data_IF_729644804523
#
_entry.id   IF_729644804523
#
_cell.length_a   1.000
_cell.length_b   1.000
_cell.length_c   1.000
_cell.angle_alpha   90.00
_cell.angle_beta   90.00
_cell.angle_gamma   90.00
#
_symmetry.space_group_name_H-M   'P 1'
#
loop_
_entity.id
_entity.type
_entity.pdbx_description
1 polymer ?
#
# COMPACT_ATOMS: atom_id res chain seq x y z
N UNK A 1 21.57 -5.09 3.94
CA UNK A 1 21.03 -4.34 3.01
C UNK A 1 19.67 -3.79 2.84
N UNK A 2 19.83 -2.57 2.73
CA UNK A 2 18.53 -1.49 3.15
C UNK A 2 17.26 -1.86 2.66
N UNK A 3 16.70 -1.52 3.21
CA UNK A 3 15.38 -1.87 2.63
C UNK A 3 14.00 -0.97 2.87
N UNK A 4 13.24 -0.59 1.59
CA UNK A 4 12.01 0.14 1.76
C UNK A 4 10.39 -0.22 1.30
N UNK A 5 9.90 0.42 1.96
CA UNK A 5 8.22 0.00 2.10
C UNK A 5 7.75 1.32 1.65
N UNK A 6 7.02 0.87 0.54
CA UNK A 6 6.14 2.04 -0.49
C UNK A 6 4.66 1.60 0.38
N UNK A 7 3.82 2.59 0.46
CA UNK A 7 2.52 2.95 1.46
C UNK A 7 1.55 3.77 0.01
N UNK A 8 1.02 2.95 -1.13
CA UNK A 8 0.21 3.56 -1.96
C UNK A 8 -1.11 3.30 -1.48
N UNK A 9 -1.52 4.76 -1.30
CA UNK A 9 -2.57 4.27 -0.64
C UNK A 9 -4.41 4.46 -1.81
N UNK A 10 -3.86 3.96 -3.15
CA UNK A 10 -5.00 3.88 -4.05
C UNK A 10 -4.76 2.21 -4.46
N UNK A 11 -6.06 2.14 -5.20
CA UNK A 11 -6.36 0.64 -5.65
C UNK A 11 -5.45 0.19 -6.71
N UNK A 12 -5.42 1.57 -7.69
CA UNK A 12 -4.62 1.52 -8.92
C UNK A 12 -3.16 1.75 -8.51
N UNK A 13 -2.32 0.84 -8.77
CA UNK A 13 -0.71 1.27 -8.38
C UNK A 13 -0.27 2.52 -9.32
N UNK A 14 0.03 3.32 -9.09
CA UNK A 14 0.88 4.55 -9.88
C UNK A 14 1.85 3.87 -10.44
N UNK A 15 2.02 4.64 -12.00
CA UNK A 15 3.23 3.75 -12.72
C UNK A 15 4.32 4.02 -12.20
N UNK A 16 4.65 5.72 -11.69
CA UNK A 16 5.14 6.18 -10.72
C UNK A 16 6.21 5.54 -9.60
N UNK A 17 5.43 4.57 -9.15
CA UNK A 17 5.65 3.92 -7.94
C UNK A 17 6.22 2.67 -8.52
N UNK A 18 5.65 2.01 -9.56
CA UNK A 18 6.08 1.12 -10.22
C UNK A 18 7.35 1.32 -10.70
N UNK A 19 7.39 2.39 -11.41
CA UNK A 19 9.10 2.27 -11.85
C UNK A 19 10.22 2.63 -10.84
N UNK A 20 10.14 3.30 -9.76
CA UNK A 20 10.73 3.57 -8.73
C UNK A 20 11.04 2.18 -8.29
N UNK A 21 10.03 1.09 -7.77
CA UNK A 21 9.95 0.08 -7.37
C UNK A 21 10.96 -0.81 -8.64
N UNK A 22 11.00 -0.94 -9.91
CA UNK A 22 12.09 -1.41 -10.40
C UNK A 22 13.50 -1.07 -10.55
N UNK A 23 13.33 0.55 -10.58
CA UNK A 23 15.12 0.98 -9.86
C UNK A 23 15.96 0.78 -8.89
N UNK A 24 15.22 0.10 -8.02
CA UNK A 24 15.27 -0.29 -6.67
C UNK A 24 15.47 -1.59 -6.26
N UNK A 25 15.66 -2.53 -7.68
CA UNK A 25 16.03 -4.15 -7.02
C UNK A 25 17.07 -4.38 -6.28
N UNK A 26 18.45 -3.78 -6.21
CA UNK A 26 19.44 -4.09 -5.18
C UNK A 26 18.90 -4.01 -3.44
N UNK A 27 17.27 -3.50 -3.35
CA UNK A 27 17.27 -3.46 -2.21
C UNK A 27 15.85 -4.25 -1.30
N UNK A 28 15.88 -4.73 -0.21
CA UNK A 28 14.33 -5.55 0.17
C UNK A 28 13.33 -4.33 0.02
N UNK A 29 12.26 -4.88 -1.11
CA UNK A 29 11.03 -4.03 -1.18
C UNK A 29 9.76 -4.61 -0.50
N UNK A 30 8.92 -3.26 -0.09
CA UNK A 30 8.00 -3.70 0.72
C UNK A 30 7.05 -2.96 -0.42
N UNK A 31 5.45 -3.72 -0.06
CA UNK A 31 4.38 -2.47 -1.53
C UNK A 31 3.16 -3.04 -0.10
N UNK A 32 1.93 -1.42 0.60
CA UNK A 32 1.27 -1.45 0.97
C UNK A 32 0.25 -0.81 -0.06
N UNK A 33 -0.91 -2.03 -0.32
CA UNK A 33 -2.09 -1.38 -1.41
C UNK A 33 -3.36 -1.45 -0.77
N UNK A 34 -3.84 -0.86 -1.18
CA UNK A 34 -5.50 -1.32 -0.82
C UNK A 34 -6.29 -2.09 -1.93
N UNK A 35 -7.02 -3.10 -1.77
CA UNK A 35 -7.23 -4.22 -2.32
C UNK A 35 -9.27 -3.75 -2.16
N UNK A 36 -9.81 -3.21 -3.53
CA UNK A 36 -11.15 -3.56 -3.20
C UNK A 36 -11.97 -4.93 -3.04
N UNK A 37 -12.81 -4.98 -2.34
CA UNK A 37 -13.86 -6.28 -1.76
C UNK A 37 -14.76 -6.69 -3.38
N UNK A 38 -15.24 -5.46 -3.63
CA UNK A 38 -16.66 -5.51 -4.33
C UNK A 38 -16.03 -5.50 -5.82
N UNK A 39 -15.00 -4.75 -6.41
CA UNK A 39 -14.84 -5.01 -7.71
C UNK A 39 -13.27 -6.22 -7.54
N UNK A 40 -12.94 -6.96 -6.73
CA UNK A 40 -11.85 -7.92 -6.54
C UNK A 40 -10.75 -7.27 -7.23
N UNK A 41 -10.92 -6.03 -8.26
CA UNK A 41 -9.63 -5.86 -8.93
C UNK A 41 -8.32 -5.36 -8.00
N UNK A 42 -7.78 -5.92 -7.91
CA UNK A 42 -6.31 -6.09 -7.75
C UNK A 42 -5.90 -5.49 -9.08
N UNK A 43 -5.85 -4.02 -9.64
CA UNK A 43 -5.16 -3.40 -10.63
C UNK A 43 -3.91 -2.88 -10.42
N UNK A 44 -2.90 -4.27 -9.93
CA UNK A 44 -1.21 -3.73 -10.33
C UNK A 44 -1.29 -4.49 -12.03
N UNK A 45 -1.14 -3.18 -12.94
CA UNK A 45 -0.36 -3.41 -14.00
C UNK A 45 1.19 -3.56 -13.15
N UNK A 46 1.31 -4.80 -14.00
CA UNK A 46 2.96 -4.93 -14.37
C UNK A 46 3.47 -6.10 -13.81
N UNK A 47 4.03 -6.93 -14.66
CA UNK A 47 5.04 -7.84 -14.25
C UNK A 47 6.49 -7.23 -13.46
N UNK A 48 6.18 -5.86 -13.09
CA UNK A 48 7.54 -5.11 -13.09
C UNK A 48 7.36 -5.20 -11.15
N UNK A 49 6.11 -5.41 -10.63
CA UNK A 49 6.16 -5.29 -9.06
C UNK A 49 6.53 -7.03 -8.54
N UNK A 50 7.18 -7.62 -9.35
CA UNK A 50 7.13 -9.22 -9.07
C UNK A 50 8.24 -9.69 -7.92
N UNK A 51 9.13 -8.23 -7.83
CA UNK A 51 10.06 -8.66 -6.77
C UNK A 51 9.26 -7.71 -5.59
N UNK A 52 8.80 -7.13 -5.20
CA UNK A 52 7.94 -6.22 -3.89
C UNK A 52 7.18 -7.77 -2.97
N UNK A 53 7.42 -7.38 -2.01
CA UNK A 53 6.59 -8.15 -0.85
C UNK A 53 5.11 -7.68 -0.72
N UNK A 54 4.45 -7.51 -1.32
CA UNK A 54 2.84 -7.10 -1.28
C UNK A 54 1.98 -7.45 0.01
N UNK A 55 1.77 -6.23 0.67
CA UNK A 55 0.61 -6.01 1.98
C UNK A 55 -0.45 -5.54 1.23
N UNK A 56 -1.23 -6.57 0.98
CA UNK A 56 -2.59 -5.90 0.69
C UNK A 56 -3.71 -6.32 1.61
N UNK A 57 -4.52 -5.29 1.72
CA UNK A 57 -5.84 -4.75 2.77
C UNK A 57 -7.00 -4.37 1.88
N UNK A 58 -8.16 -4.98 2.48
CA UNK A 58 -9.08 -4.84 1.85
C UNK A 58 -10.16 -3.14 2.33
N UNK A 59 -10.74 -2.57 1.18
CA UNK A 59 -11.23 -1.52 1.18
C UNK A 59 -12.66 -1.79 1.20
N UNK A 60 -13.75 -1.15 1.42
CA UNK A 60 -15.08 -0.81 0.79
C UNK A 60 -15.18 0.50 -0.10
N UNK A 61 -14.53 0.72 -1.27
CA UNK A 61 -14.84 1.83 -2.29
C UNK A 61 -16.13 1.14 -3.26
N UNK A 62 -17.23 1.06 -3.06
CA UNK A 62 -18.47 0.36 -3.09
C UNK A 62 -19.60 1.16 -2.68
N UNK A 63 -19.95 1.65 -1.72
CA UNK A 63 -21.22 2.47 -2.01
C UNK A 63 -21.43 3.65 -2.47
N UNK A 64 -22.04 3.40 -4.07
CA UNK A 64 -22.48 4.43 -5.12
C UNK A 64 -23.08 5.75 -4.68
N UNK A 65 -22.23 6.25 -4.43
CA UNK A 65 -22.98 7.67 -4.20
C UNK A 65 -22.04 8.58 -4.06
N UNK A 66 -21.06 8.61 -2.88
CA UNK A 66 -19.74 9.32 -2.38
C UNK A 66 -18.63 9.17 -3.09
N UNK A 67 -18.10 9.34 -3.89
CA UNK A 67 -16.75 9.25 -4.10
C UNK A 67 -15.79 9.46 -3.27
N UNK A 68 -15.82 8.50 -2.36
CA UNK A 68 -14.27 8.28 -1.59
C UNK A 68 -13.62 7.72 -2.08
N UNK A 69 -12.55 8.66 -2.29
CA UNK A 69 -11.16 8.60 -3.18
C UNK A 69 -10.46 7.84 -1.48
N UNK A 70 -11.01 7.45 -0.62
CA UNK A 70 -10.04 7.04 0.82
C UNK A 70 -10.87 6.09 1.52
N UNK A 71 -9.31 5.07 0.62
CA UNK A 71 -9.91 3.73 0.79
C UNK A 71 -9.76 3.86 2.46
N UNK A 72 -11.12 2.81 3.11
CA UNK A 72 -11.27 3.03 4.57
C UNK A 72 -10.81 1.45 4.99
N UNK A 73 -9.95 1.28 5.65
CA UNK A 73 -9.63 -0.37 5.98
C UNK A 73 -11.25 -0.91 6.78
N UNK A 74 -11.35 -2.09 6.16
CA UNK A 74 -12.55 -3.04 6.80
C UNK A 74 -12.22 -3.53 8.25
N UNK A 75 -11.10 -3.95 8.08
CA UNK A 75 -10.54 -5.14 9.31
C UNK A 75 -9.65 -4.34 10.22
N UNK A 76 -9.72 -4.12 11.14
CA UNK A 76 -9.24 -3.61 12.45
C UNK A 76 -7.91 -4.21 12.83
N UNK A 77 -7.88 -5.90 12.09
CA UNK A 77 -6.58 -6.50 12.65
C UNK A 77 -5.47 -6.05 11.26
N UNK A 78 -6.36 -5.09 10.88
CA UNK A 78 -5.08 -3.95 9.40
C UNK A 78 -4.36 -3.32 10.19
N UNK A 79 -4.16 -2.76 10.96
CA UNK A 79 -3.58 -1.98 12.06
C UNK A 79 -2.11 -2.49 12.38
N UNK A 80 -2.72 -3.72 13.51
CA UNK A 80 -1.50 -4.75 13.80
C UNK A 80 -0.78 -5.53 12.45
N UNK A 81 -1.20 -5.74 11.49
CA UNK A 81 -0.63 -6.40 10.59
C UNK A 81 0.11 -5.01 9.72
N UNK A 82 -0.36 -4.11 9.59
CA UNK A 82 0.46 -3.07 9.37
C UNK A 82 1.68 -2.99 9.97
N UNK A 83 1.48 -2.72 11.15
CA UNK A 83 2.46 -2.72 12.19
C UNK A 83 3.84 -4.04 11.81
N UNK A 84 3.17 -4.79 11.89
CA UNK A 84 4.36 -5.86 12.19
C UNK A 84 4.94 -5.92 10.48
N UNK A 85 4.11 -5.47 9.48
CA UNK A 85 5.05 -5.37 8.59
C UNK A 85 5.99 -4.68 8.20
N UNK A 86 5.82 -2.78 8.55
CA UNK A 86 6.48 -1.91 8.10
C UNK A 86 8.06 -1.61 9.07
N UNK A 87 7.62 -2.79 10.40
CA UNK A 87 9.15 -2.85 11.16
C UNK A 87 10.11 -3.68 10.84
N UNK A 88 9.38 -4.22 9.76
CA UNK A 88 10.51 -5.06 8.44
C UNK A 88 10.88 -4.56 7.56
N UNK A 89 11.11 -2.83 7.50
CA UNK A 89 11.64 -2.00 6.38
C UNK A 89 12.37 -0.87 7.57
N UNK A 90 13.04 -0.13 6.72
CA UNK A 90 14.11 1.31 7.39
C UNK A 90 13.43 1.83 7.13
N UNK A 91 13.01 2.64 5.58
CA UNK A 91 12.37 3.34 5.14
C UNK A 91 10.92 3.08 4.23
N UNK A 92 10.31 3.62 5.10
CA UNK A 92 8.52 4.21 4.96
C UNK A 92 8.38 5.22 3.45
N UNK A 93 8.14 4.87 2.67
CA UNK A 93 7.72 6.08 1.42
C UNK A 93 6.35 6.12 1.72
N UNK A 94 5.64 6.99 2.27
CA UNK A 94 4.11 7.63 2.54
C UNK A 94 4.38 8.37 0.79
N UNK A 95 3.27 8.04 -0.27
CA UNK A 95 2.62 8.78 -1.42
C UNK A 95 2.22 9.79 -1.09
N UNK A 96 0.86 9.72 0.17
CA UNK A 96 0.27 10.65 0.52
C UNK A 96 0.07 10.56 1.76
N UNK A 97 0.13 11.61 2.98
CA UNK A 97 0.00 11.14 4.28
C UNK A 97 -1.49 11.26 4.91
N UNK A 98 -2.51 11.64 3.95
CA UNK A 98 -3.71 11.96 5.07
C UNK A 98 -4.47 11.02 5.00
N UNK A 99 -4.63 9.77 4.19
CA UNK A 99 -5.49 8.56 4.09
C UNK A 99 -5.07 7.78 6.03
N UNK A 100 -6.20 7.32 6.32
CA UNK A 100 -6.00 6.95 7.75
C UNK A 100 -5.31 5.83 7.58
N UNK A 101 -4.83 4.99 6.68
CA UNK A 101 -4.01 3.73 6.77
C UNK A 101 -2.81 4.61 6.67
N UNK A 102 -2.30 5.34 6.20
CA UNK A 102 -0.66 6.50 5.92
C UNK A 102 -0.99 7.07 7.03
N UNK A 103 -1.58 7.95 7.81
CA UNK A 103 -1.77 8.61 8.55
C UNK A 103 -1.61 8.09 10.00
N UNK A 104 -2.02 6.66 9.95
CA UNK A 104 -1.49 5.19 11.12
C UNK A 104 -0.07 5.21 11.15
N UNK A 105 0.55 4.80 9.85
CA UNK A 105 1.89 4.32 9.69
C UNK A 105 2.58 5.55 9.76
N UNK A 106 2.07 7.31 9.95
CA UNK A 106 2.54 8.00 10.12
C UNK A 106 3.09 8.15 11.71
N UNK A 107 2.36 8.18 12.18
CA UNK A 107 2.36 8.13 13.74
C UNK A 107 3.11 7.02 14.23
N UNK A 108 3.35 5.49 13.63
CA UNK A 108 4.23 4.76 14.10
C UNK A 108 5.42 4.74 13.84
N UNK A 109 6.02 5.38 13.33
CA UNK A 109 7.74 5.59 12.88
C UNK A 109 8.16 7.24 12.72
#
# INVERSE_FOLDING_TARGET
MKSVCFSCPTVLLRRPVAEIINRLEHMKIGLIIPRDIVTGLLKIHHEKVKQANVYTYNIINGIHSIFLEWPIPINPFFFVKIYKFIKNYDIIHLWVPFYIGNTYITILK
#
